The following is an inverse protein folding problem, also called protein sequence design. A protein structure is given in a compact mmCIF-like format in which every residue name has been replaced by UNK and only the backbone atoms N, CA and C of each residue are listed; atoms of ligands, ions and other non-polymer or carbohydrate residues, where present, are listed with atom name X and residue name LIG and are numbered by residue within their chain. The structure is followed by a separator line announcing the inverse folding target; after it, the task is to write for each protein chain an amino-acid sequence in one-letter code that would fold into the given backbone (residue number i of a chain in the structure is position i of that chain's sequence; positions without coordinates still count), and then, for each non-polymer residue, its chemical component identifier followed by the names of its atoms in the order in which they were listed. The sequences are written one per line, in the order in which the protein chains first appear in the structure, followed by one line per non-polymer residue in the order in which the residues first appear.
data_IF_180121073017
#
_entry.id   IF_180121073017
#
_cell.length_a   1.000
_cell.length_b   1.000
_cell.length_c   1.000
_cell.angle_alpha   90.00
_cell.angle_beta   90.00
_cell.angle_gamma   90.00
#
_symmetry.space_group_name_H-M   'P 1'
#
loop_
_entity.id
_entity.type
_entity.pdbx_description
1 polymer ?
#
# COMPACT_ATOMS: atom_id res chain seq x y z
N UNK A 1 0.73 27.08 7.27
CA UNK A 1 0.73 25.68 6.48
C UNK A 1 -1.02 25.27 7.01
N UNK A 2 -2.18 25.35 6.21
CA UNK A 2 -3.27 25.34 6.94
C UNK A 2 -3.62 23.90 6.27
N UNK A 3 -3.26 22.74 7.09
CA UNK A 3 -3.99 21.64 7.11
C UNK A 3 -5.75 21.48 6.89
N UNK A 4 -5.72 20.59 5.55
CA UNK A 4 -7.04 19.81 5.08
C UNK A 4 -7.74 19.44 6.73
N UNK A 5 -9.49 19.82 6.99
CA UNK A 5 -9.77 19.44 8.05
C UNK A 5 -9.52 18.02 8.32
N UNK A 6 -9.89 16.80 7.26
CA UNK A 6 -9.89 15.78 7.02
C UNK A 6 -8.34 14.94 7.58
N UNK A 7 -7.13 15.85 7.10
CA UNK A 7 -5.98 15.04 7.60
C UNK A 7 -6.00 15.33 9.32
N UNK A 8 -6.37 16.62 9.92
CA UNK A 8 -6.76 16.81 11.21
C UNK A 8 -7.74 15.69 11.86
N UNK A 9 -8.32 15.34 11.15
CA UNK A 9 -9.00 14.14 11.90
C UNK A 9 -8.78 13.15 11.95
N UNK A 10 -7.88 12.82 10.88
CA UNK A 10 -7.09 11.21 10.46
C UNK A 10 -6.45 11.21 11.81
N UNK A 11 -5.22 12.27 11.40
CA UNK A 11 -4.19 12.13 12.27
C UNK A 11 -4.41 12.14 13.19
N UNK A 12 -5.23 13.18 14.10
CA UNK A 12 -5.62 13.18 15.17
C UNK A 12 -6.64 11.94 16.57
N UNK A 13 -7.22 10.94 14.88
CA UNK A 13 -7.85 9.76 15.45
C UNK A 13 -6.62 8.71 15.77
N UNK A 14 -5.49 8.58 14.56
CA UNK A 14 -4.93 7.85 14.98
C UNK A 14 -3.73 7.84 16.52
N UNK A 15 -3.85 9.35 16.47
CA UNK A 15 -2.84 9.47 17.99
C UNK A 15 -3.78 9.27 19.17
N UNK A 16 -4.62 9.25 18.99
CA UNK A 16 -6.04 8.96 19.65
C UNK A 16 -6.16 7.65 20.08
N UNK A 17 -6.44 6.60 18.69
CA UNK A 17 -6.35 5.32 18.85
C UNK A 17 -5.51 4.52 19.31
N UNK A 18 -3.71 5.07 19.10
CA UNK A 18 -2.47 4.66 19.28
C UNK A 18 -2.65 5.08 21.01
N UNK A 19 -2.81 6.09 21.69
CA UNK A 19 -3.13 6.19 23.17
C UNK A 19 -4.23 5.55 23.81
N UNK A 20 -5.25 5.30 23.38
CA UNK A 20 -6.54 4.87 24.29
C UNK A 20 -6.32 3.63 24.04
N UNK A 21 -5.56 2.09 23.05
CA UNK A 21 -5.14 1.04 22.94
C UNK A 21 -4.40 0.35 24.30
N UNK A 22 -3.47 1.17 25.02
CA UNK A 22 -2.87 0.34 26.01
C UNK A 22 -3.67 0.81 27.22
N UNK A 23 -4.42 1.31 27.22
CA UNK A 23 -5.37 1.45 28.40
C UNK A 23 -6.53 0.86 28.55
N UNK A 24 -7.09 0.60 27.21
CA UNK A 24 -8.11 -0.76 26.94
C UNK A 24 -7.50 -2.19 27.15
N UNK A 25 -6.20 -2.61 27.20
CA UNK A 25 -5.38 -3.94 27.07
C UNK A 25 -5.33 -3.85 28.78
N UNK A 26 -4.76 -2.89 29.45
CA UNK A 26 -4.97 -2.93 31.13
C UNK A 26 -6.30 -3.13 31.58
N UNK A 27 -7.23 -2.80 31.10
CA UNK A 27 -8.67 -2.68 31.33
C UNK A 27 -9.07 -4.25 31.50
N UNK A 28 -8.67 -4.87 30.23
CA UNK A 28 -9.11 -6.04 29.93
C UNK A 28 -8.56 -6.88 30.70
N UNK A 29 -6.93 -7.04 31.00
CA UNK A 29 -6.32 -7.71 31.48
C UNK A 29 -6.71 -7.49 33.06
N UNK A 30 -7.09 -6.46 33.44
CA UNK A 30 -7.69 -6.58 34.95
C UNK A 30 -9.15 -7.13 35.26
N UNK A 31 -9.67 -7.51 34.48
CA UNK A 31 -11.02 -7.95 34.27
C UNK A 31 -10.72 -9.56 34.29
N UNK A 32 -9.30 -9.98 33.81
CA UNK A 32 -9.28 -11.38 33.50
C UNK A 32 -10.00 -11.85 32.32
N UNK A 33 -9.65 -10.96 31.07
CA UNK A 33 -10.54 -11.39 29.89
C UNK A 33 -9.49 -11.51 29.02
N UNK A 34 -7.88 -11.60 29.16
CA UNK A 34 -7.06 -11.64 28.42
C UNK A 34 -5.87 -12.94 29.17
N UNK A 35 -5.53 -13.75 28.45
CA UNK A 35 -4.56 -14.83 28.57
C UNK A 35 -3.38 -14.08 28.46
N UNK A 36 -2.28 -14.58 29.10
CA UNK A 36 -1.17 -13.97 29.24
C UNK A 36 -0.39 -13.80 27.68
N UNK A 37 -0.17 -15.08 26.91
CA UNK A 37 0.24 -15.00 25.68
C UNK A 37 -0.44 -13.63 24.80
N UNK A 38 -1.97 -13.49 24.82
CA UNK A 38 -2.57 -12.62 24.11
C UNK A 38 -2.50 -11.24 24.73
N UNK A 39 -2.04 -10.91 25.88
CA UNK A 39 -1.49 -9.99 26.28
C UNK A 39 -0.33 -9.59 25.77
N UNK A 40 0.91 -10.27 26.05
CA UNK A 40 2.35 -10.19 24.93
C UNK A 40 2.08 -9.86 23.81
N UNK A 41 1.01 -10.29 23.01
CA UNK A 41 1.46 -10.09 21.35
C UNK A 41 0.39 -8.66 21.54
N UNK A 42 -0.69 -8.00 22.00
CA UNK A 42 -1.10 -7.22 21.40
C UNK A 42 -0.31 -5.92 22.25
N UNK A 43 1.18 -5.78 23.18
CA UNK A 43 1.60 -5.35 23.40
C UNK A 43 3.00 -5.15 22.31
N UNK A 44 3.61 -6.50 22.03
CA UNK A 44 4.51 -6.21 20.73
C UNK A 44 3.97 -5.62 19.79
N UNK A 45 2.53 -6.44 19.36
CA UNK A 45 1.87 -5.29 17.78
C UNK A 45 1.67 -4.00 18.32
N UNK A 46 1.66 -3.02 19.66
CA UNK A 46 1.20 -1.53 19.48
C UNK A 46 2.89 -1.02 19.74
N UNK A 47 3.74 -1.68 20.33
CA UNK A 47 4.95 -1.08 19.89
C UNK A 47 5.27 -0.71 18.77
N UNK A 48 5.26 -2.17 17.72
CA UNK A 48 5.45 -1.97 16.51
C UNK A 48 4.70 -0.42 15.35
N UNK A 49 3.78 -0.59 15.92
CA UNK A 49 2.69 0.48 15.58
C UNK A 49 3.27 2.04 16.01
N UNK A 50 3.82 1.93 17.43
CA UNK A 50 4.09 3.11 17.80
C UNK A 50 5.52 3.91 17.05
N UNK A 51 6.08 2.82 15.90
CA UNK A 51 6.86 2.76 14.79
C UNK A 51 6.41 2.94 14.01
N UNK A 52 5.65 2.14 13.50
CA UNK A 52 5.32 2.41 12.01
C UNK A 52 3.83 3.57 11.47
N UNK A 53 3.30 3.70 12.59
CA UNK A 53 2.31 4.85 11.77
C UNK A 53 3.38 6.39 11.89
N UNK A 54 4.04 6.30 13.09
CA UNK A 54 4.71 7.78 12.27
C UNK A 54 5.41 7.60 10.94
N UNK A 55 6.39 6.54 11.07
CA UNK A 55 6.83 6.00 9.39
C UNK A 55 6.00 6.41 8.44
N UNK A 56 4.40 6.27 8.45
CA UNK A 56 3.87 6.46 7.17
C UNK A 56 3.18 7.92 7.73
N UNK A 57 2.35 7.95 8.39
CA UNK A 57 2.07 9.54 8.38
C UNK A 57 2.68 10.69 8.20
N UNK A 58 4.13 10.73 9.17
CA UNK A 58 4.68 11.78 8.94
C UNK A 58 5.24 12.30 7.57
N UNK A 59 5.56 11.28 7.13
CA UNK A 59 6.17 11.36 5.74
C UNK A 59 5.00 12.27 4.66
N UNK A 60 3.91 11.87 4.90
CA UNK A 60 2.60 12.43 4.57
C UNK A 60 2.69 13.90 4.68
N UNK A 61 2.61 13.59 6.11
CA UNK A 61 2.24 15.24 6.64
C UNK A 61 3.38 16.70 6.62
N UNK A 62 4.04 16.06 6.79
CA UNK A 62 5.11 16.95 5.97
C UNK A 62 5.28 17.62 4.27
N UNK A 63 4.45 17.21 4.00
CA UNK A 63 3.99 17.79 1.93
C UNK A 63 4.59 16.68 1.07
N UNK A 64 4.57 17.15 -0.14
CA UNK A 64 4.83 16.78 -1.53
C UNK A 64 5.85 15.69 -1.14
N UNK A 65 7.28 16.37 -1.07
CA UNK A 65 8.73 15.68 -1.28
C UNK A 65 9.01 14.66 -0.46
N UNK A 66 8.89 14.94 1.01
CA UNK A 66 8.96 14.03 2.23
C UNK A 66 7.81 12.86 1.56
N UNK A 67 6.92 12.86 1.22
CA UNK A 67 5.61 12.29 0.85
C UNK A 67 6.40 11.08 -0.21
N UNK A 68 6.49 11.20 -1.49
CA UNK A 68 6.94 11.33 -2.64
C UNK A 68 8.29 10.11 -1.96
N UNK A 69 9.31 10.57 -1.52
CA UNK A 69 10.45 10.07 -0.99
C UNK A 69 10.28 8.81 0.11
N UNK A 70 9.56 8.92 1.16
CA UNK A 70 8.81 8.06 2.21
C UNK A 70 7.91 7.01 1.24
N UNK A 71 7.27 7.20 0.18
CA UNK A 71 6.96 6.21 -0.47
C UNK A 71 7.79 5.65 -1.43
N UNK A 72 8.98 5.92 -2.04
CA UNK A 72 10.31 5.50 -2.54
C UNK A 72 10.97 4.95 -1.95
N UNK A 73 11.13 5.11 -0.32
CA UNK A 73 11.82 4.20 0.29
C UNK A 73 10.89 2.91 0.53
N UNK A 74 9.53 2.96 0.83
CA UNK A 74 8.84 2.29 1.30
C UNK A 74 8.96 0.83 -0.16
N UNK A 75 8.95 1.63 -1.23
CA UNK A 75 9.07 0.71 -2.46
C UNK A 75 10.01 -0.24 -2.88
N UNK A 76 11.48 0.47 -2.16
CA UNK A 76 12.78 -0.36 -2.53
C UNK A 76 12.63 -1.45 -1.04
N UNK A 77 12.50 -0.86 0.09
CA UNK A 77 12.61 -1.97 1.24
C UNK A 77 11.69 -2.55 1.11
N UNK A 78 10.15 -2.79 0.61
CA UNK A 78 9.31 -4.21 0.12
C UNK A 78 9.92 -4.52 -0.75
N UNK A 79 10.69 -4.19 -2.17
CA UNK A 79 10.91 -4.50 -3.28
C UNK A 79 12.61 -5.40 -2.37
N UNK A 80 13.19 -5.18 -1.66
CA UNK A 80 14.37 -6.02 -0.95
C UNK A 80 14.24 -6.93 0.11
N UNK A 81 12.62 -7.45 0.58
CA UNK A 81 12.49 -8.32 1.06
C UNK A 81 11.64 -9.37 0.22
N UNK A 82 11.36 -8.52 -1.14
CA UNK A 82 10.59 -9.61 -2.08
C UNK A 82 11.44 -10.17 -3.15
N UNK A 83 13.02 -9.52 -3.19
CA UNK A 83 13.73 -10.48 -4.05
C UNK A 83 15.23 -11.14 -3.04
N UNK A 84 15.00 -10.86 -1.67
CA UNK A 84 15.03 -11.89 -0.72
C UNK A 84 14.55 -12.84 -0.65
N UNK A 85 13.28 -12.99 -0.59
CA UNK A 85 12.47 -14.22 -0.68
C UNK A 85 12.54 -15.35 -1.84
N UNK A 86 12.48 -14.32 -2.54
CA UNK A 86 12.64 -14.85 -4.42
C UNK A 86 13.71 -15.90 -4.65
N UNK A 87 14.64 -15.02 -4.22
CA UNK A 87 16.08 -15.15 -4.44
C UNK A 87 16.56 -14.21 -5.83
N UNK A 88 15.41 -13.08 -6.53
CA UNK A 88 15.99 -12.34 -7.59
C UNK A 88 17.74 -11.56 -6.88
N UNK A 89 17.50 -11.22 -5.95
CA UNK A 89 18.65 -10.75 -5.29
C UNK A 89 20.07 -11.58 -6.19
N UNK A 90 20.14 -12.81 -6.01
CA UNK A 90 21.31 -13.34 -6.78
C UNK A 90 21.48 -12.79 -8.80
N UNK A 91 20.58 -12.39 -9.27
CA UNK A 91 20.48 -11.77 -10.22
C UNK A 91 20.82 -10.38 -10.21
N UNK A 92 22.31 -10.28 -10.16
CA UNK A 92 22.47 -8.38 -9.74
C UNK A 92 22.38 -7.35 -10.33
N UNK A 93 22.55 -8.26 -11.71
CA UNK A 93 22.10 -6.97 -12.81
C UNK A 93 20.36 -6.68 -13.03
N UNK A 94 19.65 -7.66 -13.28
CA UNK A 94 18.22 -7.77 -13.31
C UNK A 94 18.09 -6.86 -11.72
N UNK A 95 18.74 -7.45 -10.64
CA UNK A 95 18.19 -6.40 -9.45
C UNK A 95 17.89 -5.19 -9.61
N UNK A 96 19.57 -4.85 -10.18
CA UNK A 96 19.88 -3.75 -9.94
C UNK A 96 19.06 -2.39 -10.90
N UNK A 97 19.01 -3.05 -12.13
CA UNK A 97 17.78 -2.42 -13.05
C UNK A 97 16.43 -2.22 -12.33
N UNK A 98 15.97 -3.43 -11.67
CA UNK A 98 14.81 -2.49 -10.68
C UNK A 98 15.02 -2.10 -9.84
N UNK A 99 15.39 -2.01 -8.96
CA UNK A 99 15.94 -0.71 -8.13
C UNK A 99 16.05 0.25 -8.37
N UNK A 100 16.94 0.23 -9.62
CA UNK A 100 17.03 1.90 -10.76
C UNK A 100 15.21 2.12 -10.99
N UNK A 101 14.73 1.40 -11.60
CA UNK A 101 13.33 1.79 -12.15
C UNK A 101 12.27 2.02 -11.11
N UNK A 102 12.92 1.46 -9.74
CA UNK A 102 11.98 2.00 -8.66
C UNK A 102 12.43 3.52 -8.43
N UNK A 103 13.70 4.24 -7.82
CA UNK A 103 14.42 5.30 -8.30
C UNK A 103 13.91 6.32 -9.34
N UNK A 104 14.07 6.16 -10.62
CA UNK A 104 13.65 6.48 -11.88
C UNK A 104 11.81 6.86 -11.75
N UNK A 105 10.94 5.92 -11.32
CA UNK A 105 9.77 6.35 -10.94
C UNK A 105 10.06 7.45 -9.57
N UNK A 106 10.13 7.51 -8.58
CA UNK A 106 10.37 8.27 -7.46
C UNK A 106 10.62 9.77 -8.26
N UNK A 107 11.67 9.58 -8.88
CA UNK A 107 12.39 10.80 -9.46
C UNK A 107 11.15 11.50 -10.44
N UNK A 108 10.79 11.13 -11.03
CA UNK A 108 9.48 11.08 -12.27
C UNK A 108 7.97 11.78 -11.22
N UNK A 109 7.86 10.83 -10.62
CA UNK A 109 7.09 11.74 -9.24
C UNK A 109 7.35 12.72 -8.77
N UNK A 110 8.37 12.75 -7.99
CA UNK A 110 9.33 13.86 -7.89
C UNK A 110 9.29 15.19 -8.03
N UNK A 111 9.66 15.23 -9.64
CA UNK A 111 9.86 16.26 -10.92
C UNK A 111 8.74 16.77 -11.23
N UNK A 112 7.43 15.91 -10.95
CA UNK A 112 5.84 15.69 -11.55
C UNK A 112 6.32 15.68 -13.07
N UNK A 113 6.55 14.80 -13.79
CA UNK A 113 6.98 14.65 -15.20
C UNK A 113 6.08 13.14 -15.14
N UNK A 114 4.59 13.78 -15.53
CA UNK A 114 3.94 12.84 -15.80
C UNK A 114 3.95 11.81 -17.29
N UNK A 115 4.65 12.52 -18.56
CA UNK A 115 5.29 11.73 -19.76
C UNK A 115 6.35 10.54 -19.45
N UNK A 116 6.85 11.13 -18.28
CA UNK A 116 8.03 10.35 -18.09
C UNK A 116 8.15 9.00 -16.77
N UNK A 117 7.08 9.68 -16.67
CA UNK A 117 6.36 8.42 -15.18
C UNK A 117 6.00 7.25 -16.24
N UNK A 118 5.43 7.64 -16.67
CA UNK A 118 4.35 6.75 -17.79
C UNK A 118 5.33 5.76 -18.99
N UNK A 119 6.09 6.87 -19.31
CA UNK A 119 7.12 6.13 -19.76
C UNK A 119 8.00 5.06 -19.55
N UNK A 120 8.54 5.06 -18.52
CA UNK A 120 9.34 4.50 -17.34
C UNK A 120 8.94 3.07 -17.36
N UNK A 121 7.56 2.36 -17.51
CA UNK A 121 6.94 1.45 -17.19
C UNK A 121 7.23 0.64 -18.53
N UNK A 122 7.36 1.32 -19.77
CA UNK A 122 7.95 0.31 -20.76
C UNK A 122 9.19 0.29 -21.07
N UNK A 123 9.84 1.31 -21.18
CA UNK A 123 11.33 1.45 -21.02
C UNK A 123 12.33 0.11 -19.72
N UNK A 124 11.60 0.36 -18.52
CA UNK A 124 12.07 -0.37 -17.68
C UNK A 124 12.11 -1.91 -17.89
N UNK A 125 10.55 -2.25 -18.20
CA UNK A 125 10.29 -3.89 -18.92
C UNK A 125 11.17 -4.21 -19.85
N UNK A 126 11.45 -3.33 -21.03
CA UNK A 126 12.43 -3.81 -22.68
C UNK A 126 13.86 -3.62 -21.83
N UNK A 127 14.19 -2.90 -21.35
CA UNK A 127 16.05 -2.86 -20.51
C UNK A 127 15.59 -4.28 -19.16
N UNK A 128 14.94 -4.59 -18.91
CA UNK A 128 14.93 -5.77 -18.03
C UNK A 128 14.82 -7.06 -18.91
N UNK A 129 14.63 -6.98 -20.34
CA UNK A 129 14.43 -7.88 -20.94
C UNK A 129 15.38 -8.28 -21.65
N UNK A 130 16.26 -6.76 -22.18
CA UNK A 130 17.77 -7.09 -22.88
C UNK A 130 18.65 -7.05 -21.87
N UNK A 131 19.29 -6.47 -20.90
CA UNK A 131 20.30 -6.87 -19.60
C UNK A 131 19.86 -8.07 -19.42
N UNK A 132 18.61 -9.11 -19.43
CA UNK A 132 19.11 -10.74 -18.65
C UNK A 132 19.68 -11.64 -20.34
N UNK A 133 19.91 -10.67 -21.72
CA UNK A 133 20.74 -11.67 -22.07
C UNK A 133 22.15 -11.48 -21.98
N UNK A 134 22.87 -10.39 -21.30
CA UNK A 134 23.65 -10.30 -21.06
C UNK A 134 24.44 -11.68 -19.82
N UNK A 135 23.73 -12.12 -19.42
CA UNK A 135 23.98 -13.28 -17.73
C UNK A 135 24.35 -14.71 -18.97
N UNK A 136 24.29 -14.63 -20.66
CA UNK A 136 24.32 -15.17 -21.67
C UNK A 136 24.29 -17.03 -21.03
N UNK A 137 22.79 -16.93 -20.28
CA UNK A 137 22.59 -17.89 -19.84
C UNK A 137 20.69 -18.49 -20.01
N UNK A 138 20.56 -19.49 -20.93
CA UNK A 138 19.24 -19.15 -21.62
C UNK A 138 18.28 -19.94 -20.89
N UNK A 139 19.21 -20.90 -19.84
CA UNK A 139 18.04 -21.92 -18.72
C UNK A 139 17.27 -20.82 -18.25
N UNK A 140 15.83 -20.92 -17.78
CA UNK A 140 15.34 -20.24 -17.22
C UNK A 140 15.69 -18.65 -17.31
N UNK A 141 15.80 -18.21 -18.60
CA UNK A 141 15.57 -16.18 -19.11
C UNK A 141 14.42 -15.81 -18.95
N UNK A 142 13.11 -16.82 -19.26
CA UNK A 142 11.72 -16.28 -19.14
C UNK A 142 11.49 -15.85 -17.50
N UNK A 143 12.14 -16.72 -16.22
CA UNK A 143 11.50 -16.50 -15.14
C UNK A 143 12.15 -16.04 -14.45
N UNK A 144 13.28 -15.79 -14.90
CA UNK A 144 14.55 -14.33 -14.59
C UNK A 144 13.74 -12.74 -14.67
N UNK A 145 13.35 -12.62 -16.08
CA UNK A 145 12.81 -11.69 -16.62
C UNK A 145 11.27 -11.37 -16.26
N UNK A 146 10.74 -12.31 -16.46
CA UNK A 146 9.12 -12.38 -15.86
C UNK A 146 9.30 -11.64 -14.23
N UNK A 147 10.09 -12.51 -13.53
CA UNK A 147 10.60 -12.09 -11.51
C UNK A 147 10.93 -10.70 -11.69
N UNK A 148 12.17 -9.75 -12.80
CA UNK A 148 12.10 -8.59 -12.66
C UNK A 148 11.48 -7.89 -12.95
N UNK A 149 10.45 -8.06 -14.13
CA UNK A 149 9.68 -7.62 -14.36
C UNK A 149 8.29 -7.58 -13.16
N UNK A 150 7.58 -8.65 -13.25
CA UNK A 150 7.10 -8.25 -11.67
C UNK A 150 7.47 -7.26 -10.66
N UNK A 151 8.51 -7.35 -10.17
CA UNK A 151 8.74 -6.96 -9.27
C UNK A 151 8.91 -5.22 -9.29
N UNK A 152 9.71 -4.93 -10.31
CA UNK A 152 9.27 -4.05 -11.09
C UNK A 152 7.82 -3.38 -11.21
N UNK A 153 6.52 -3.67 -11.66
CA UNK A 153 5.09 -3.53 -11.87
C UNK A 153 4.84 -3.43 -10.44
N UNK A 154 4.95 -4.27 -9.11
CA UNK A 154 4.63 -4.26 -8.06
C UNK A 154 4.88 -3.18 -6.99
N UNK A 155 6.62 -2.92 -7.28
CA UNK A 155 7.12 -1.78 -6.57
C UNK A 155 7.56 -0.88 -6.97
N UNK A 156 7.93 -0.91 -8.16
CA UNK A 156 8.15 0.24 -9.28
C UNK A 156 6.67 1.12 -9.45
N UNK A 157 5.81 0.06 -10.00
CA UNK A 157 4.92 1.09 -11.00
C UNK A 157 3.65 1.04 -9.64
N UNK A 158 3.54 0.00 -8.66
CA UNK A 158 1.77 0.32 -8.39
C UNK A 158 2.07 1.36 -6.98
N UNK A 159 3.17 1.35 -6.18
CA UNK A 159 3.96 2.39 -5.10
C UNK A 159 4.46 3.54 -5.86
N UNK A 160 4.23 3.76 -7.18
CA UNK A 160 4.60 4.81 -8.03
C UNK A 160 3.35 5.56 -8.03
N UNK A 161 2.81 5.09 -8.16
CA UNK A 161 1.26 5.70 -8.43
C UNK A 161 0.40 5.82 -7.26
N UNK A 162 0.74 5.37 -6.26
CA UNK A 162 0.22 5.93 -4.90
C UNK A 162 1.21 6.86 -4.34
N UNK A 163 2.59 7.15 -4.72
CA UNK A 163 3.46 8.49 -4.30
C UNK A 163 3.49 9.36 -5.45
N UNK A 164 2.60 9.14 -6.49
CA UNK A 164 2.36 10.72 -7.46
C UNK A 164 0.98 11.22 -7.09
N UNK A 165 0.20 10.98 -6.32
CA UNK A 165 -0.78 11.68 -5.67
C UNK A 165 -0.21 12.77 -4.68
N UNK A 166 0.81 12.75 -3.90
CA UNK A 166 1.12 14.01 -3.43
C UNK A 166 1.11 15.09 -4.10
N UNK A 167 1.28 15.06 -5.69
CA UNK A 167 1.46 16.05 -6.44
C UNK A 167 -0.10 16.36 -6.77
N UNK A 168 -0.89 16.27 -5.72
CA UNK A 168 -2.04 16.88 -5.78
C UNK A 168 -2.20 17.60 -5.00
N UNK A 169 -3.32 18.85 -5.29
CA UNK A 169 -3.54 20.05 -3.79
C UNK A 169 -4.21 18.88 -2.38
N UNK A 170 -5.21 18.10 -2.68
CA UNK A 170 -5.84 17.09 -2.05
C UNK A 170 -4.85 16.22 -1.73
N UNK A 171 -3.94 15.42 -2.18
CA UNK A 171 -2.26 14.80 -2.34
C UNK A 171 -2.72 14.21 -0.67
N UNK A 172 -1.92 15.11 0.04
CA UNK A 172 -1.90 15.01 1.68
C UNK A 172 -3.50 13.94 2.22
N UNK A 173 -4.57 14.74 2.38
CA UNK A 173 -5.48 13.96 3.11
C UNK A 173 -6.25 12.73 2.58
N UNK A 174 -5.81 12.75 0.70
CA UNK A 174 -6.39 11.30 -0.09
C UNK A 174 -5.79 10.32 0.55
N UNK A 175 -3.88 10.28 0.04
CA UNK A 175 -2.44 9.32 1.01
C UNK A 175 -3.16 8.83 2.22
N UNK A 176 -3.59 9.75 3.23
CA UNK A 176 -3.54 9.58 4.75
C UNK A 176 -5.21 8.62 4.45
N UNK A 177 -6.28 9.28 4.47
CA UNK A 177 -7.69 8.04 3.64
C UNK A 177 -7.14 7.39 3.14
N UNK A 178 -6.49 6.95 2.18
CA UNK A 178 -6.55 5.50 1.45
C UNK A 178 -5.91 4.47 2.35
N UNK A 179 -4.38 5.57 3.38
CA UNK A 179 -3.63 4.41 4.22
C UNK A 179 -4.73 4.01 5.12
N UNK A 180 -5.37 4.74 5.80
CA UNK A 180 -6.55 4.55 7.20
C UNK A 180 -7.66 3.20 6.24
N UNK A 181 -7.96 3.81 5.08
CA UNK A 181 -9.04 2.80 5.19
C UNK A 181 -8.64 1.35 4.54
N UNK A 182 -7.51 1.25 4.29
CA UNK A 182 -6.57 -0.26 3.96
C UNK A 182 -6.85 -0.87 5.10
N UNK A 183 -6.23 -0.48 6.07
CA UNK A 183 -5.86 -0.65 7.38
C UNK A 183 -7.18 -1.30 8.37
N UNK A 184 -8.20 -0.61 8.11
CA UNK A 184 -9.32 -0.59 8.40
C UNK A 184 -10.43 -2.05 7.93
N UNK A 185 -9.97 -1.81 6.19
CA UNK A 185 -10.54 -2.76 5.08
C UNK A 185 -10.04 -4.47 5.79
N UNK A 186 -9.36 -4.96 6.75
CA UNK A 186 -8.77 -5.57 7.25
C UNK A 186 -9.00 -5.67 8.75
N UNK A 187 -9.46 -4.69 9.44
CA UNK A 187 -10.25 -5.19 10.01
C UNK A 187 -11.76 -5.46 9.86
N UNK A 188 -12.27 -4.66 9.29
CA UNK A 188 -13.77 -5.03 8.84
C UNK A 188 -13.66 -6.45 8.32
N UNK A 189 -12.90 -6.99 7.23
CA UNK A 189 -12.78 -8.52 6.96
C UNK A 189 -12.60 -9.51 8.11
N UNK A 190 -12.06 -9.13 9.43
CA UNK A 190 -11.62 -9.95 10.35
C UNK A 190 -13.32 -9.88 11.18
N UNK A 191 -13.57 -8.68 11.68
CA UNK A 191 -15.00 -8.66 12.53
C UNK A 191 -16.00 -9.24 11.80
N UNK A 192 -16.30 -8.95 10.31
CA UNK A 192 -17.28 -9.73 9.29
C UNK A 192 -16.68 -10.78 9.57
N UNK A 193 -15.82 -11.53 9.13
CA UNK A 193 -15.55 -12.88 8.86
C UNK A 193 -15.79 -13.73 10.21
N UNK A 194 -15.55 -13.05 11.29
CA UNK A 194 -16.07 -13.48 12.55
C UNK A 194 -17.56 -14.10 12.92
N UNK A 195 -18.49 -12.79 12.65
CA UNK A 195 -19.91 -12.50 12.46
C UNK A 195 -20.23 -13.89 11.55
N UNK A 196 -20.05 -13.75 10.23
CA UNK A 196 -20.97 -14.09 8.83
C UNK A 196 -19.89 -14.81 8.28
N UNK A 197 -19.04 -15.29 8.33
CA UNK A 197 -18.02 -16.00 7.71
C UNK A 197 -18.37 -17.27 8.20
N UNK A 198 -19.12 -17.92 7.56
CA UNK A 198 -19.43 -19.39 6.86
C UNK A 198 -18.82 -20.31 5.97
N UNK A 199 -18.05 -19.86 4.91
CA UNK A 199 -17.10 -20.19 3.81
C UNK A 199 -15.98 -19.80 3.56
N UNK A 200 -15.25 -20.24 3.43
CA UNK A 200 -13.96 -20.02 3.22
C UNK A 200 -13.42 -19.17 1.50
N UNK A 201 -12.87 -18.01 1.82
CA UNK A 201 -12.51 -17.01 0.54
C UNK A 201 -11.37 -17.49 -0.66
N UNK A 202 -10.45 -18.28 -0.07
CA UNK A 202 -8.99 -18.74 -0.55
C UNK A 202 -8.78 -19.87 0.03
N UNK A 203 -9.11 -20.73 0.54
CA UNK A 203 -8.58 -22.08 1.30
C UNK A 203 -7.29 -22.57 1.31
N UNK A 204 -6.63 -22.59 0.14
CA UNK A 204 -4.92 -23.05 0.33
C UNK A 204 -4.07 -21.63 0.11
N UNK A 205 -4.86 -20.28 -0.03
CA UNK A 205 -3.70 -19.52 -0.55
C UNK A 205 -3.87 -18.52 1.25
N UNK A 206 -5.27 -18.45 1.81
CA UNK A 206 -5.28 -18.03 2.56
C UNK A 206 -6.54 -18.44 3.52
N UNK A 207 -6.18 -19.96 4.13
CA UNK A 207 -7.30 -20.82 5.28
C UNK A 207 -8.65 -19.44 5.59
N UNK A 208 -8.15 -18.46 6.66
CA UNK A 208 -8.54 -17.89 7.47
C UNK A 208 -9.33 -16.44 6.87
N UNK A 209 -9.55 -16.00 5.92
CA UNK A 209 -10.70 -15.33 4.77
C UNK A 209 -11.75 -15.62 4.22
N UNK A 210 -12.28 -15.39 4.80
CA UNK A 210 -14.17 -15.54 4.51
C UNK A 210 -15.01 -14.64 3.65
N UNK A 211 -15.91 -15.74 2.59
CA UNK A 211 -16.18 -14.98 1.57
C UNK A 211 -17.72 -13.71 2.49
N UNK A 212 -17.88 -14.32 3.81
CA UNK A 212 -18.80 -13.11 4.51
C UNK A 212 -17.43 -11.90 5.09
N UNK A 213 -16.43 -12.40 5.55
CA UNK A 213 -15.74 -11.56 5.95
C UNK A 213 -15.22 -10.38 4.24
N UNK A 214 -15.22 -10.78 3.39
CA UNK A 214 -14.90 -9.74 2.01
C UNK A 214 -15.91 -9.03 1.89
N UNK A 215 -17.02 -9.83 1.96
CA UNK A 215 -18.32 -8.71 1.63
C UNK A 215 -18.46 -8.09 2.50
N UNK A 216 -18.47 -7.72 4.09
CA UNK A 216 -18.55 -7.28 4.89
C UNK A 216 -17.57 -6.40 5.01
N UNK A 217 -16.37 -6.26 4.74
CA UNK A 217 -15.31 -5.30 4.66
C UNK A 217 -15.70 -4.30 2.91
N UNK A 218 -16.41 -5.27 2.37
CA UNK A 218 -16.69 -4.47 1.30
C UNK A 218 -17.40 -3.10 1.42
N UNK A 219 -18.46 -3.27 1.95
CA UNK A 219 -19.72 -2.39 2.73
C UNK A 219 -19.25 -1.84 3.66
N UNK A 220 -18.44 -1.69 4.40
CA UNK A 220 -17.99 -0.98 5.93
C UNK A 220 -17.02 -0.34 5.01
N UNK A 221 -15.88 -0.87 4.36
CA UNK A 221 -14.84 0.05 3.69
C UNK A 221 -15.72 1.00 2.75
N UNK A 222 -16.52 0.88 1.62
CA UNK A 222 -17.18 1.43 1.19
C UNK A 222 -18.05 2.87 1.56
N UNK A 223 -18.50 2.69 2.45
CA UNK A 223 -19.35 3.26 3.61
C UNK A 223 -17.90 4.40 4.27
N UNK A 224 -17.22 3.54 4.84
CA UNK A 224 -16.22 5.15 5.47
C UNK A 224 -15.39 5.61 4.94
N UNK A 225 -14.84 4.40 3.62
CA UNK A 225 -13.84 5.77 2.47
C UNK A 225 -14.82 6.26 1.62
N UNK A 226 -15.86 6.25 1.41
CA UNK A 226 -17.01 6.92 0.86
C UNK A 226 -17.02 8.07 1.80
N UNK A 227 -17.61 8.25 2.92
CA UNK A 227 -17.47 9.55 3.81
C UNK A 227 -16.34 10.01 3.58
N UNK A 228 -14.96 9.67 3.88
CA UNK A 228 -13.73 10.49 3.87
C UNK A 228 -14.12 11.06 2.61
N UNK A 229 -14.16 10.35 1.42
CA UNK A 229 -14.15 11.29 -0.19
C UNK A 229 -14.26 12.36 0.21
N UNK A 230 -16.02 12.23 0.54
CA UNK A 230 -16.79 12.95 0.69
C UNK A 230 -16.46 14.24 1.13
N UNK A 231 -15.82 14.25 2.40
CA UNK A 231 -15.38 15.26 2.90
C UNK A 231 -13.99 15.84 2.41
N UNK A 232 -13.20 15.05 1.42
CA UNK A 232 -11.88 15.40 1.02
C UNK A 232 -12.08 15.94 -0.81
N UNK A 233 -12.68 15.71 -1.64
CA UNK A 233 -13.23 15.90 -2.68
C UNK A 233 -14.01 16.79 -3.22
N UNK A 234 -14.64 17.45 -1.67
CA UNK A 234 -15.80 18.36 -1.79
C UNK A 234 -16.03 19.55 -2.78
N UNK A 235 -16.65 19.64 -3.68
CA UNK A 235 -16.85 20.68 -4.70
C UNK A 235 -15.57 20.04 -5.98
N UNK A 236 -15.03 18.85 -6.08
CA UNK A 236 -15.17 18.37 -7.47
C UNK A 236 -15.83 17.61 -8.16
N UNK A 237 -15.93 16.73 -9.35
CA UNK A 237 -16.46 16.35 -9.76
C UNK A 237 -16.99 14.38 -9.43
N UNK A 238 -15.67 14.70 -8.25
CA UNK A 238 -15.76 13.54 -7.80
C UNK A 238 -16.91 13.28 -6.59
N UNK A 239 -17.51 14.26 -5.84
CA UNK A 239 -18.61 14.41 -5.14
C UNK A 239 -19.83 14.32 -5.41
N UNK A 240 -19.95 12.59 -5.94
CA UNK A 240 -21.47 12.22 -6.19
C UNK A 240 -21.40 11.19 -5.52
N UNK A 241 -22.38 11.07 -5.06
CA UNK A 241 -22.57 9.30 -4.57
C UNK A 241 -22.01 8.16 -5.37
N UNK A 242 -22.43 8.11 -6.74
CA UNK A 242 -22.02 7.27 -7.45
C UNK A 242 -20.25 7.01 -7.34
N UNK A 243 -19.77 7.94 -7.71
CA UNK A 243 -17.77 7.80 -7.64
C UNK A 243 -17.60 7.56 -5.92
N UNK A 244 -18.45 8.26 -5.50
CA UNK A 244 -17.68 8.24 -3.62
C UNK A 244 -18.26 6.31 -3.38
N UNK A 245 -19.10 6.01 -3.76
CA UNK A 245 -19.38 4.06 -3.96
C UNK A 245 -18.32 3.68 -4.69
N UNK A 246 -18.34 4.11 -5.47
CA UNK A 246 -16.77 3.58 -6.73
C UNK A 246 -15.63 3.02 -6.22
N UNK A 247 -14.85 4.64 -5.09
CA UNK A 247 -14.07 4.71 -4.88
C UNK A 247 -13.89 3.29 -3.55
N UNK A 248 -14.82 3.42 -2.84
CA UNK A 248 -14.70 2.62 -1.78
C UNK A 248 -15.03 1.23 -2.32
N UNK A 249 -15.46 0.97 -3.13
CA UNK A 249 -15.27 -0.59 -3.69
C UNK A 249 -14.07 -0.72 -4.09
N UNK A 250 -13.94 -0.02 -5.28
CA UNK A 250 -12.31 -0.04 -5.37
C UNK A 250 -11.05 -0.23 -4.02
N UNK A 251 -10.85 0.65 -3.47
CA UNK A 251 -10.13 0.17 -2.45
C UNK A 251 -10.57 -0.96 -1.94
N UNK A 252 -11.57 -1.57 -1.30
CA UNK A 252 -11.71 -2.70 -0.71
C UNK A 252 -11.25 -4.03 -1.91
N UNK A 253 -12.38 -3.37 -2.91
CA UNK A 253 -11.65 -4.91 -3.91
C UNK A 253 -9.89 -4.89 -4.15
N UNK A 254 -9.47 -3.94 -4.61
CA UNK A 254 -8.28 -4.00 -4.76
C UNK A 254 -7.23 -4.17 -3.94
N UNK A 255 -7.68 -3.71 -2.55
CA UNK A 255 -6.56 -4.25 -1.40
C UNK A 255 -7.07 -5.35 -0.96
N UNK A 256 -7.85 -6.20 -0.78
CA UNK A 256 -8.15 -7.36 -0.68
C UNK A 256 -7.43 -8.31 -1.60
N UNK A 257 -7.28 -8.02 -2.98
CA UNK A 257 -6.51 -9.40 -3.56
C UNK A 257 -5.06 -8.85 -3.85
N UNK A 258 -4.54 -7.57 -3.26
CA UNK A 258 -3.30 -7.30 -3.01
C UNK A 258 -2.66 -8.03 -1.74
N UNK A 259 -3.50 -8.29 -0.70
CA UNK A 259 -3.13 -9.49 0.37
C UNK A 259 -3.47 -11.07 0.05
N UNK A 260 -3.98 -10.98 -1.00
CA UNK A 260 -4.43 -12.87 -1.65
C UNK A 260 -3.13 -12.92 -2.61
N UNK A 261 -3.07 -11.88 -3.27
CA UNK A 261 -1.72 -11.81 -4.40
C UNK A 261 -0.27 -12.27 -3.75
N UNK A 262 -0.14 -11.35 -2.71
CA UNK A 262 0.70 -11.69 -1.69
C UNK A 262 1.01 -12.95 -1.05
N UNK A 263 -0.13 -13.27 -0.29
CA UNK A 263 -0.69 -14.61 -0.04
C UNK A 263 -0.26 -15.68 -0.78
N UNK A 264 -0.13 -15.57 -2.17
CA UNK A 264 -0.06 -16.71 -2.74
C UNK A 264 0.89 -16.84 -3.30
N UNK A 265 2.31 -15.43 -3.58
CA UNK A 265 3.18 -15.68 -3.73
C UNK A 265 4.19 -16.25 -2.71
N UNK A 266 3.63 -16.20 -1.54
CA UNK A 266 4.06 -16.60 -0.20
C UNK A 266 4.08 -18.35 0.34
N UNK A 267 3.08 -18.90 -0.51
CA UNK A 267 2.63 -20.13 -0.04
C UNK A 267 3.70 -20.71 -1.49
N UNK A 268 3.79 -20.21 -2.48
CA UNK A 268 3.87 -20.61 -3.51
C UNK A 268 6.11 -21.11 -3.25
N UNK A 269 6.57 -19.81 -2.65
CA UNK A 269 7.73 -19.83 -2.35
C UNK A 269 7.71 -20.96 -0.70
N UNK A 270 6.72 -21.49 -0.43
CA UNK A 270 6.73 -22.74 0.72
C UNK A 270 6.93 -21.43 2.45
N UNK A 271 6.66 -20.48 2.64
CA UNK A 271 7.06 -19.41 3.40
C UNK A 271 5.91 -18.69 4.24
N UNK A 272 5.62 -18.34 5.29
CA UNK A 272 4.21 -17.64 5.72
C UNK A 272 4.74 -16.34 5.56
N UNK A 273 5.52 -15.54 6.05
CA UNK A 273 5.75 -13.99 6.15
C UNK A 273 7.22 -13.71 5.30
N UNK A 274 7.00 -12.66 4.97
CA UNK A 274 8.20 -11.84 3.61
C UNK A 274 9.71 -11.83 4.37
N UNK A 275 9.50 -11.64 5.41
CA UNK A 275 10.76 -10.87 6.51
C UNK A 275 10.32 -11.56 7.72
N UNK A 276 10.84 -11.45 8.26
CA UNK A 276 11.01 -11.29 10.19
C UNK A 276 11.47 -9.61 10.54
N UNK A 277 11.05 -8.95 10.56
CA UNK A 277 11.80 -7.61 10.40
C UNK A 277 10.89 -6.59 11.29
N UNK A 278 9.49 -6.64 11.28
CA UNK A 278 8.68 -6.27 12.25
C UNK A 278 7.99 -7.41 13.56
N UNK A 279 9.06 -6.93 14.97
CA UNK A 279 8.40 -7.88 16.18
C UNK A 279 6.37 -7.90 15.71
N UNK A 280 6.28 -9.29 15.59
CA UNK A 280 4.71 -9.42 16.05
C UNK A 280 3.85 -9.24 14.65
N UNK A 281 4.91 -8.92 13.57
CA UNK A 281 3.80 -8.17 11.82
C UNK A 281 4.52 -8.88 10.73
N UNK A 282 5.48 -9.50 10.86
CA UNK A 282 6.49 -10.10 10.29
C UNK A 282 7.49 -9.00 9.29
N UNK A 283 7.36 -9.17 8.04
CA UNK A 283 8.14 -8.05 7.04
C UNK A 283 7.28 -7.10 6.72
N UNK A 284 8.37 -5.84 6.26
CA UNK A 284 7.29 -4.25 6.06
C UNK A 284 6.59 -4.92 4.73
N UNK A 285 7.08 -5.62 3.73
CA UNK A 285 5.99 -5.90 2.32
C UNK A 285 4.43 -6.70 3.14
N UNK A 286 4.60 -7.68 4.22
CA UNK A 286 3.46 -8.14 4.86
C UNK A 286 2.46 -7.23 5.38
N UNK A 287 2.95 -5.76 5.80
CA UNK A 287 2.28 -4.60 5.78
C UNK A 287 1.49 -3.81 4.75
N UNK A 288 2.09 -3.60 3.99
CA UNK A 288 2.06 -2.65 2.75
C UNK A 288 1.39 -3.51 0.89
N UNK A 289 1.20 -4.82 1.73
CA UNK A 289 1.03 -5.80 0.31
C UNK A 289 -0.50 -5.85 -0.44
N UNK A 290 -1.79 -4.80 0.56
CA UNK A 290 -2.73 -4.30 0.54
C UNK A 290 -3.02 -3.26 -0.08
N UNK A 291 -2.13 -2.95 -0.04
CA UNK A 291 -1.92 -0.88 -1.17
C UNK A 291 -1.33 -1.40 -2.20
N UNK A 292 -0.91 -2.13 -2.85
CA UNK A 292 -0.05 -2.54 -4.42
C UNK A 292 -0.99 -2.36 -5.27
N UNK A 293 -2.31 -3.29 -5.23
CA UNK A 293 -2.96 -2.65 -6.33
C UNK A 293 -4.39 -1.23 -6.05
N UNK A 294 -4.51 -1.16 -5.18
CA UNK A 294 -4.86 0.27 -4.71
C UNK A 294 -4.59 1.63 -5.12
N UNK A 295 -3.25 1.40 -5.01
CA UNK A 295 -2.43 2.61 -5.83
C UNK A 295 -2.19 3.05 -7.25
N UNK A 296 -2.46 2.50 -7.91
CA UNK A 296 -2.74 2.79 -9.65
C UNK A 296 -4.45 2.67 -9.73
N UNK A 297 -5.41 1.64 -8.91
CA UNK A 297 -6.33 1.41 -9.57
C UNK A 297 -7.42 3.05 -8.75
N UNK A 298 -6.38 3.71 -7.96
CA UNK A 298 -7.81 4.55 -7.35
C UNK A 298 -6.98 5.66 -8.55
N UNK A 299 -5.37 5.86 -8.33
CA UNK A 299 -5.06 7.07 -9.52
C UNK A 299 -5.71 6.96 -10.56
N UNK A 300 -6.02 6.14 -11.36
CA UNK A 300 -6.29 6.01 -12.48
C UNK A 300 -8.04 6.63 -12.70
N UNK A 301 -8.38 5.82 -11.65
CA UNK A 301 -9.80 6.41 -11.37
C UNK A 301 -10.23 8.19 -10.83
N UNK A 302 -9.51 8.50 -10.35
CA UNK A 302 -9.98 9.91 -9.66
C UNK A 302 -8.93 10.69 -10.98
N UNK A 303 -7.79 10.06 -11.66
CA UNK A 303 -7.17 10.59 -12.69
C UNK A 303 -7.91 11.12 -14.02
N UNK A 304 -8.54 10.17 -14.04
CA UNK A 304 -10.19 9.95 -15.64
C UNK A 304 -11.01 11.11 -14.94
N UNK A 305 -11.59 11.43 -14.05
CA UNK A 305 -12.93 12.52 -13.91
C UNK A 305 -12.68 13.64 -12.99
N UNK A 306 -11.03 14.23 -11.99
CA UNK A 306 -11.19 15.02 -11.97
C UNK A 306 -9.65 15.22 -12.65
N UNK A 307 -8.49 14.64 -13.21
CA UNK A 307 -6.91 14.92 -12.76
C UNK A 307 -6.81 15.01 -11.53
N UNK A 308 -4.96 14.86 -11.95
CA UNK A 308 -4.23 14.36 -10.82
C UNK A 308 -3.08 15.46 -10.97
N UNK A 309 -2.83 16.92 -9.99
CA UNK A 309 -2.01 17.29 -9.95
C UNK A 309 -1.64 18.84 -11.09
N UNK A 310 -2.90 18.94 -11.96
CA UNK A 310 -3.44 19.55 -12.71
C UNK A 310 -2.76 20.89 -12.64
N UNK A 311 -3.26 21.49 -11.17
CA UNK A 311 -3.00 22.78 -10.64
C UNK A 311 -1.42 23.17 -10.28
N UNK A 312 -0.73 22.15 -10.06
CA UNK A 312 0.73 22.01 -9.51
C UNK A 312 1.96 21.87 -10.62
N UNK A 313 3.00 22.98 -10.51
CA UNK A 313 3.80 23.12 -11.52
C UNK A 313 4.23 21.63 -12.08
N UNK A 314 4.49 21.76 -13.25
CA UNK A 314 4.98 20.07 -14.06
C UNK A 314 6.70 20.66 -14.20
N UNK A 315 7.61 19.52 -14.04
CA UNK A 315 8.57 19.32 -14.48
C UNK A 315 9.94 20.36 -12.97
N UNK A 316 9.25 20.34 -12.00
CA UNK A 316 9.91 21.17 -11.00
C UNK A 316 11.57 21.13 -10.74
N UNK A 317 12.46 20.30 -11.49
CA UNK A 317 13.72 20.44 -11.43
C UNK A 317 14.55 19.88 -12.68
N UNK A 318 13.78 19.47 -13.54
CA UNK A 318 14.59 19.33 -14.98
C UNK A 318 13.40 20.67 -16.00
N UNK A 319 12.33 21.05 -15.37
CA UNK A 319 11.83 22.36 -16.03
C UNK A 319 12.65 23.13 -16.60
N UNK A 320 12.78 23.95 -17.84
CA UNK A 320 13.24 24.64 -18.09
C UNK A 320 12.35 25.99 -18.72
#
# INVERSE_FOLDING_TARGET
MHFHPVTIGLVSGIVIALGVAPLFFLALGAAGKLSEKLRADLWTRWRSWLILAPCMVVPLVLGRLPAIVGVGILAILCYREFARATGLFRHHVISAVVALGILLITFAAADHWYSFFVALSSLTVSVLVIIALFEDEPKGYIQRVALGVFAFLLFGVCFGHFGYFANDRLGQPLMLAIVVAIELNDVFAYCSGKLFGHRKLAPQTSPNKTIGGALGALVLTTALFGTLMHFTLAGTPLDRPIHLIALGVILSFTGQFGDLVMSSIKRDLGIKDMATLIPGHGGLLDRFDSMLFVGPALFHYIGYFKGIGLDEPARIFTGL
#
